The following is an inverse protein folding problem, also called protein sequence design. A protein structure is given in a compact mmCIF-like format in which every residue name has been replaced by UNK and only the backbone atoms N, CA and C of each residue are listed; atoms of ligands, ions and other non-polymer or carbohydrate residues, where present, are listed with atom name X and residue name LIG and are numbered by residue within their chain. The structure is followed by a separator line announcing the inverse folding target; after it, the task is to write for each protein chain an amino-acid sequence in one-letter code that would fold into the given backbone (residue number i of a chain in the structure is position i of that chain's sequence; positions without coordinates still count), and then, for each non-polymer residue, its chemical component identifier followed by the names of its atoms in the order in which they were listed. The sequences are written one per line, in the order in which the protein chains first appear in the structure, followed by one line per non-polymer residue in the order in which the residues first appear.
data_IF_308671217584
#
_entry.id   IF_308671217584
#
_cell.length_a   1.000
_cell.length_b   1.000
_cell.length_c   1.000
_cell.angle_alpha   90.00
_cell.angle_beta   90.00
_cell.angle_gamma   90.00
#
_symmetry.space_group_name_H-M   'P 1'
#
loop_
_entity.id
_entity.type
_entity.pdbx_description
1 polymer ?
#
# COMPACT_ATOMS: atom_id res chain seq x y z
N UNK A 1 4.30 -12.51 4.49
CA UNK A 1 3.36 -11.78 3.66
C UNK A 1 3.17 -10.46 4.25
N UNK A 2 3.65 -9.61 3.82
CA UNK A 2 3.42 -7.65 4.58
C UNK A 2 2.21 -7.33 4.18
N UNK A 3 1.30 -7.33 4.75
CA UNK A 3 -0.16 -6.71 5.13
C UNK A 3 0.13 -5.29 4.62
N UNK A 4 -0.65 -5.01 3.62
CA UNK A 4 -1.22 -3.07 3.00
C UNK A 4 -1.17 -2.13 4.23
N UNK A 5 -2.11 -2.94 5.27
CA UNK A 5 -2.71 -2.28 6.66
C UNK A 5 -1.20 -2.25 7.65
N UNK A 6 0.18 -2.69 7.25
CA UNK A 6 1.15 -3.00 8.01
C UNK A 6 1.87 -1.78 7.60
N UNK A 7 1.71 -1.75 6.17
CA UNK A 7 2.53 -0.37 5.66
C UNK A 7 1.88 0.93 5.59
N UNK A 8 0.45 0.77 5.58
CA UNK A 8 -0.24 2.09 5.48
C UNK A 8 0.67 3.25 6.75
N UNK A 9 0.87 4.30 6.75
CA UNK A 9 1.16 5.47 7.62
C UNK A 9 2.33 6.57 7.10
N UNK A 10 2.17 6.89 8.28
CA UNK A 10 3.86 7.93 7.83
C UNK A 10 5.09 7.59 7.80
N UNK A 11 5.77 7.80 7.09
CA UNK A 11 7.41 7.47 7.25
C UNK A 11 8.35 8.27 6.67
N UNK A 12 9.65 8.53 7.09
CA UNK A 12 10.47 9.12 7.16
C UNK A 12 11.14 8.61 6.02
N UNK A 13 11.92 9.04 4.98
CA UNK A 13 12.41 8.72 4.04
C UNK A 13 14.15 8.88 4.25
N UNK A 14 15.11 8.08 3.87
CA UNK A 14 16.59 7.69 4.42
C UNK A 14 16.85 9.35 3.95
N UNK A 15 17.19 9.78 2.58
CA UNK A 15 17.48 11.02 1.95
C UNK A 15 16.79 12.31 2.53
N UNK A 16 15.52 12.66 3.43
CA UNK A 16 14.92 13.40 3.61
C UNK A 16 13.41 13.30 2.96
N UNK A 17 12.89 14.01 4.05
CA UNK A 17 11.17 13.91 3.33
C UNK A 17 10.19 12.96 4.20
N UNK A 18 9.08 13.20 4.11
CA UNK A 18 7.90 12.33 4.70
C UNK A 18 7.13 12.13 3.32
N UNK A 19 7.07 10.49 3.55
CA UNK A 19 6.21 9.77 3.06
C UNK A 19 4.89 9.13 3.62
N UNK A 20 3.67 9.43 2.60
CA UNK A 20 2.34 9.07 3.48
C UNK A 20 1.86 7.60 2.74
N UNK A 21 1.47 6.66 3.20
CA UNK A 21 1.24 5.61 2.38
C UNK A 21 -0.69 5.39 3.24
N UNK A 22 -1.37 5.45 2.11
CA UNK A 22 -2.96 5.15 2.38
C UNK A 22 -2.72 3.89 1.46
N UNK A 23 -4.04 3.05 2.57
CA UNK A 23 -4.25 1.78 2.01
C UNK A 23 -6.01 2.21 1.65
N UNK A 24 -6.69 2.39 0.63
CA UNK A 24 -8.12 2.30 0.52
C UNK A 24 -8.57 0.76 0.45
N UNK A 25 -8.94 0.83 1.59
CA UNK A 25 -9.53 -0.22 2.03
C UNK A 25 -10.80 -0.93 0.67
N UNK A 26 -11.52 -1.85 0.30
CA UNK A 26 -12.42 -2.29 -0.19
C UNK A 26 -13.77 -1.26 0.19
N UNK A 27 -13.26 -0.04 -0.83
CA UNK A 27 -14.93 0.55 -0.74
C UNK A 27 -16.48 -0.84 -1.04
N UNK A 28 -16.83 -1.15 0.39
CA UNK A 28 -18.53 -1.98 0.46
C UNK A 28 -19.22 -0.72 -0.27
N UNK A 29 -18.99 -0.92 -0.97
CA UNK A 29 -19.85 0.77 -1.93
C UNK A 29 -20.86 0.83 -1.01
N UNK A 30 -20.94 1.94 -1.20
CA UNK A 30 -21.95 2.34 -0.12
C UNK A 30 -23.35 1.78 -1.07
N UNK A 31 -24.32 1.64 -0.18
CA UNK A 31 -25.05 0.74 -1.03
C UNK A 31 -25.14 -0.18 -1.80
N UNK A 32 -25.37 -1.61 -0.73
CA UNK A 32 -25.39 -2.71 -1.01
C UNK A 32 -25.53 -3.30 0.52
N UNK A 33 -26.76 -3.91 1.04
CA UNK A 33 -27.60 -4.58 1.73
C UNK A 33 -26.81 -6.10 2.17
N UNK A 34 -26.27 -6.21 3.54
CA UNK A 34 -25.70 -7.66 3.51
C UNK A 34 -26.49 -8.75 3.42
N UNK A 35 -27.20 -8.77 2.32
CA UNK A 35 -27.97 -9.86 2.00
C UNK A 35 -27.61 -10.63 0.59
N UNK A 36 -26.64 -10.08 -0.37
CA UNK A 36 -26.60 -10.77 -1.56
C UNK A 36 -25.05 -10.96 -1.74
N UNK A 37 -25.25 -12.49 -2.07
CA UNK A 37 -24.27 -13.35 -2.59
C UNK A 37 -23.35 -12.82 -3.90
N UNK A 38 -22.49 -11.69 -3.81
CA UNK A 38 -21.18 -11.33 -4.71
C UNK A 38 -21.30 -12.31 -5.85
N UNK A 39 -21.16 -13.25 -6.11
CA UNK A 39 -21.14 -13.92 -7.16
C UNK A 39 -22.16 -13.39 -8.59
N UNK A 40 -23.51 -12.85 -8.51
CA UNK A 40 -24.10 -12.74 -9.70
C UNK A 40 -24.17 -11.29 -10.23
N UNK A 41 -23.17 -10.75 -9.50
CA UNK A 41 -23.26 -9.10 -10.46
C UNK A 41 -21.99 -8.78 -11.02
N UNK A 42 -21.29 -9.33 -11.18
CA UNK A 42 -19.62 -9.01 -11.98
C UNK A 42 -18.98 -8.03 -11.69
N UNK A 43 -19.43 -7.62 -10.23
CA UNK A 43 -18.56 -6.64 -9.86
C UNK A 43 -17.68 -7.86 -9.09
N UNK A 44 -16.24 -7.45 -9.58
CA UNK A 44 -15.14 -8.13 -8.56
C UNK A 44 -14.68 -6.83 -8.04
N UNK A 45 -14.27 -7.17 -6.67
CA UNK A 45 -13.98 -6.61 -5.41
C UNK A 45 -13.05 -5.67 -6.45
N UNK A 46 -13.47 -4.21 -6.57
CA UNK A 46 -12.44 -3.47 -6.91
C UNK A 46 -11.70 -3.25 -6.15
N UNK A 47 -10.13 -3.53 -7.02
CA UNK A 47 -9.16 -3.80 -6.10
C UNK A 47 -8.37 -2.67 -5.47
N UNK A 48 -8.34 -2.96 -4.22
CA UNK A 48 -7.97 -2.19 -2.79
C UNK A 48 -6.92 -1.27 -3.64
N UNK A 49 -6.69 0.00 -2.90
CA UNK A 49 -6.08 1.05 -3.63
C UNK A 49 -4.78 1.11 -2.73
N UNK A 50 -3.36 1.23 -3.15
CA UNK A 50 -2.48 2.07 -2.42
C UNK A 50 -2.06 3.65 -2.82
N UNK A 51 -2.42 4.11 -2.21
CA UNK A 51 -1.90 6.22 -2.60
C UNK A 51 -0.43 6.28 -1.83
N UNK A 52 0.38 6.19 -2.24
CA UNK A 52 1.61 6.75 -1.96
C UNK A 52 2.48 8.33 -2.22
N UNK A 53 2.35 9.39 -1.41
CA UNK A 53 2.97 10.30 -1.49
C UNK A 53 4.13 10.65 -1.12
N UNK A 54 4.71 10.39 -2.32
CA UNK A 54 6.20 10.67 -2.26
C UNK A 54 6.86 11.75 -2.16
N UNK A 55 8.46 12.34 -1.57
CA UNK A 55 8.55 14.01 -1.70
C UNK A 55 9.65 13.81 -2.98
N UNK A 56 9.98 12.78 -3.81
CA UNK A 56 10.48 13.35 -5.20
C UNK A 56 9.81 12.77 -6.20
N UNK A 57 8.84 11.77 -5.86
CA UNK A 57 8.43 10.91 -7.97
C UNK A 57 6.65 11.53 -7.86
N UNK A 58 6.32 12.61 -6.33
CA UNK A 58 5.03 12.75 -6.15
C UNK A 58 4.01 11.74 -5.99
N UNK A 59 2.28 11.95 -5.76
CA UNK A 59 1.56 10.54 -5.46
C UNK A 59 1.30 10.01 -6.48
N UNK A 60 1.25 8.55 -6.58
CA UNK A 60 1.39 7.70 -7.17
C UNK A 60 -0.01 6.45 -6.44
N UNK A 61 -0.77 6.46 -7.16
CA UNK A 61 -1.74 5.38 -6.70
C UNK A 61 -1.57 3.80 -7.83
N UNK A 62 -1.27 3.04 -6.99
CA UNK A 62 -1.48 1.30 -7.59
C UNK A 62 -1.86 0.44 -6.69
N UNK A 63 -2.10 -1.01 -7.12
CA UNK A 63 -3.25 -1.85 -6.59
C UNK A 63 -2.46 -2.47 -5.17
N UNK A 64 -2.83 -2.74 -4.41
CA UNK A 64 -2.26 -3.00 -3.19
C UNK A 64 -1.48 -4.70 -3.57
N UNK A 65 -2.34 -5.37 -3.97
CA UNK A 65 -1.78 -6.52 -4.38
C UNK A 65 -0.47 -6.86 -5.45
N UNK A 66 -0.21 -5.33 -6.13
CA UNK A 66 1.22 -5.13 -6.83
C UNK A 66 2.64 -4.37 -5.83
N UNK A 67 1.40 -4.03 -4.76
CA UNK A 67 2.46 -2.77 -3.29
C UNK A 67 3.02 -4.18 -2.69
N UNK A 68 1.88 -4.63 -2.00
CA UNK A 68 2.54 -5.65 -1.35
C UNK A 68 2.03 -7.40 -2.02
N UNK A 69 3.70 -7.97 -2.29
CA UNK A 69 3.15 -8.94 -2.82
C UNK A 69 3.71 -10.29 -1.89
N UNK A 70 3.68 -11.22 -2.68
CA UNK A 70 4.06 -12.35 -1.99
C UNK A 70 5.74 -12.69 -1.72
N UNK A 71 6.50 -11.61 -2.36
CA UNK A 71 7.90 -11.67 -1.98
C UNK A 71 8.33 -10.33 -0.88
N UNK A 72 7.11 -9.69 -0.74
CA UNK A 72 7.54 -8.94 0.50
C UNK A 72 6.79 -7.44 -0.51
N UNK A 73 7.66 -5.90 -0.73
CA UNK A 73 7.19 -4.50 -1.46
C UNK A 73 7.35 -4.83 -2.28
N UNK A 74 6.98 -3.93 -3.44
CA UNK A 74 7.05 -3.69 -4.46
C UNK A 74 7.02 -2.02 -4.77
N UNK A 75 8.26 -1.22 -5.00
CA UNK A 75 7.22 0.47 -5.48
C UNK A 75 8.44 0.47 -6.73
N UNK A 76 7.91 0.79 -7.75
CA UNK A 76 8.10 1.07 -9.04
C UNK A 76 9.74 0.13 -8.95
N UNK A 77 9.33 -1.39 -8.96
CA UNK A 77 10.33 -2.21 -9.47
C UNK A 77 11.16 -2.44 -8.37
N UNK A 78 11.59 -1.38 -7.78
CA UNK A 78 12.28 -1.64 -6.15
C UNK A 78 11.67 -2.42 -4.74
N UNK A 79 12.67 -3.40 -4.89
CA UNK A 79 11.72 -4.64 -3.70
C UNK A 79 12.45 -4.00 -2.47
N UNK A 80 11.27 -3.95 -1.44
CA UNK A 80 11.32 -3.65 -0.31
C UNK A 80 11.28 -4.80 0.74
N UNK A 81 11.59 -5.13 2.12
CA UNK A 81 11.44 -6.12 2.83
C UNK A 81 11.53 -4.76 4.19
N UNK A 82 9.81 -5.44 5.10
CA UNK A 82 9.69 -4.44 6.11
C UNK A 82 9.97 -5.55 7.49
N UNK A 83 10.50 -4.94 8.25
CA UNK A 83 10.80 -5.23 9.89
C UNK A 83 9.75 -4.32 10.51
N UNK A 84 9.17 -4.72 11.30
CA UNK A 84 8.04 -3.55 11.90
C UNK A 84 7.88 -2.01 11.53
N UNK A 85 8.65 -1.43 11.93
CA UNK A 85 8.48 0.02 11.65
C UNK A 85 9.43 0.84 10.86
N UNK A 86 10.30 -0.30 10.07
CA UNK A 86 11.52 -0.06 9.49
C UNK A 86 11.49 -1.02 7.37
N UNK A 87 10.96 -0.03 6.15
CA UNK A 87 11.17 -0.84 5.47
C UNK A 87 12.55 -0.54 4.55
N UNK A 88 13.21 -1.54 4.34
CA UNK A 88 14.68 -1.39 3.65
C UNK A 88 14.41 -2.28 2.25
N UNK A 89 14.55 -0.73 1.17
CA UNK A 89 14.59 -1.41 -0.45
C UNK A 89 16.14 -1.65 -0.55
N UNK A 90 15.97 -2.29 -1.73
CA UNK A 90 16.81 -2.95 -2.47
C UNK A 90 18.13 -2.13 -3.18
N UNK A 91 17.71 -0.56 -2.88
CA UNK A 91 18.22 0.27 -3.86
C UNK A 91 19.26 0.75 -2.36
N UNK A 92 19.00 0.35 -1.23
CA UNK A 92 19.73 1.33 -0.50
C UNK A 92 18.85 1.80 0.38
N UNK A 93 17.92 2.64 -0.44
CA UNK A 93 16.75 3.94 0.80
C UNK A 93 16.05 2.82 1.64
N UNK A 94 15.92 3.58 2.70
CA UNK A 94 15.51 2.74 4.21
C UNK A 94 14.46 4.37 4.08
N UNK A 95 12.62 3.36 4.77
CA UNK A 95 12.20 4.32 5.30
C UNK A 95 11.69 3.49 6.52
N UNK A 96 11.63 4.66 7.52
CA UNK A 96 11.20 4.59 9.00
C UNK A 96 9.61 5.46 9.45
N UNK A 97 9.29 4.34 10.14
CA UNK A 97 7.53 4.52 10.40
C UNK A 97 7.72 5.45 11.36
N UNK A 98 6.93 6.31 11.13
CA UNK A 98 6.53 7.79 11.97
C UNK A 98 5.66 7.44 12.73
N UNK A 99 5.55 7.16 14.47
CA UNK A 99 4.93 6.95 15.55
C UNK A 99 3.58 8.22 15.40
#
# INVERSE_FOLDING_TARGET
MVSPYQAQGRWQHSSGGEIEIKVDGPELGAECSADMYWASCGGLPEETGAVINHPTVGRQTLETSKFCNGDGLDYFGFKGKMDGDKITWNNGVVWTKQL
#
